data_IF_218024966245
#
_entry.id   IF_218024966245
#
_cell.length_a   1.000
_cell.length_b   1.000
_cell.length_c   1.000
_cell.angle_alpha   90.00
_cell.angle_beta   90.00
_cell.angle_gamma   90.00
#
_symmetry.space_group_name_H-M   'P 1'
#
loop_
_entity.id
_entity.type
_entity.pdbx_description
1 polymer ?
#
# COMPACT_ATOMS: atom_id res chain seq x y z
N UNK A 1 -14.14 -2.11 14.07
CA UNK A 1 -13.29 -1.91 12.35
C UNK A 1 -13.72 -3.11 12.08
N UNK A 2 -14.15 -3.62 10.66
CA UNK A 2 -13.97 -4.42 10.07
C UNK A 2 -12.39 -4.22 9.50
N UNK A 3 -11.71 -5.18 9.90
CA UNK A 3 -10.19 -4.92 8.92
C UNK A 3 -10.50 -5.13 7.45
N UNK A 4 -10.10 -4.01 6.97
CA UNK A 4 -10.50 -4.59 5.13
C UNK A 4 -9.57 -5.64 4.91
N UNK A 5 -9.94 -6.82 4.12
CA UNK A 5 -9.35 -8.06 4.14
C UNK A 5 -8.82 -7.82 2.99
N UNK A 6 -9.25 -6.94 2.07
CA UNK A 6 -8.29 -7.06 0.20
C UNK A 6 -6.94 -5.93 0.68
N UNK A 7 -6.15 -6.64 0.53
CA UNK A 7 -4.70 -5.69 0.42
C UNK A 7 -4.57 -4.80 -0.30
N UNK A 8 -5.56 -4.69 -1.54
CA UNK A 8 -5.26 -3.76 -2.72
C UNK A 8 -5.73 -2.60 -1.97
N UNK A 9 -7.64 -3.14 -1.87
CA UNK A 9 -8.90 -1.91 -0.91
C UNK A 9 -8.06 -1.20 0.33
N UNK A 10 -7.27 -1.90 1.05
CA UNK A 10 -6.15 -1.34 2.43
C UNK A 10 -5.67 -0.19 1.72
N UNK A 11 -4.89 -0.95 0.89
CA UNK A 11 -3.64 0.27 0.45
C UNK A 11 -4.58 2.14 -0.47
N UNK A 12 -5.81 1.84 -1.10
CA UNK A 12 -6.32 2.78 -1.65
C UNK A 12 -6.53 3.08 -0.94
N UNK A 13 -7.74 2.99 0.59
CA UNK A 13 -8.02 3.26 1.63
C UNK A 13 -7.01 4.01 2.44
N UNK A 14 -5.96 3.73 2.28
CA UNK A 14 -5.05 4.74 3.04
C UNK A 14 -4.33 5.54 2.13
N UNK A 15 -4.41 5.76 1.07
CA UNK A 15 -3.89 6.48 0.51
C UNK A 15 -5.13 7.69 0.11
N UNK A 16 -5.93 7.60 -0.25
CA UNK A 16 -7.12 8.73 0.18
C UNK A 16 -7.07 9.02 0.94
N UNK A 17 -7.11 8.44 2.00
CA UNK A 17 -7.06 8.96 3.77
C UNK A 17 -5.68 9.92 3.68
N UNK A 18 -4.60 9.78 3.08
CA UNK A 18 -3.19 10.28 3.34
C UNK A 18 -3.78 12.03 2.43
N UNK A 19 -4.25 11.54 1.17
CA UNK A 19 -4.64 13.06 0.27
C UNK A 19 -5.91 13.64 0.93
N UNK A 20 -6.64 13.44 1.65
CA UNK A 20 -8.04 13.88 2.43
C UNK A 20 -7.56 14.57 3.56
N UNK A 21 -6.11 14.22 4.11
CA UNK A 21 -6.08 15.64 5.27
C UNK A 21 -6.09 14.82 6.81
N UNK A 22 -6.44 13.57 6.51
CA UNK A 22 -6.01 12.29 8.07
C UNK A 22 -5.12 13.04 8.89
N UNK A 23 -5.02 13.03 9.78
CA UNK A 23 -4.29 12.72 10.89
C UNK A 23 -3.12 11.42 11.21
N UNK A 24 -2.26 11.21 11.15
CA UNK A 24 -1.40 10.30 11.49
C UNK A 24 -1.17 9.57 9.84
N UNK A 25 -0.26 10.54 9.35
CA UNK A 25 0.42 10.72 8.29
C UNK A 25 1.69 9.25 8.35
N UNK A 26 1.98 9.42 8.88
CA UNK A 26 2.86 8.27 8.94
C UNK A 26 2.78 6.84 9.06
N UNK A 27 1.23 6.63 9.96
CA UNK A 27 1.10 5.81 10.19
C UNK A 27 0.23 4.88 8.95
N UNK A 28 -0.53 5.94 7.86
CA UNK A 28 -0.88 5.48 6.93
C UNK A 28 -0.25 5.45 5.97
N UNK A 29 1.14 5.97 5.82
CA UNK A 29 1.84 5.80 5.17
C UNK A 29 2.70 4.30 4.87
N UNK A 30 2.70 3.58 6.46
CA UNK A 30 2.76 2.36 6.95
C UNK A 30 1.81 1.34 6.49
N UNK A 31 0.97 1.73 7.04
CA UNK A 31 -0.86 0.77 6.45
C UNK A 31 -0.35 0.73 4.84
N UNK A 32 -0.16 1.80 3.92
CA UNK A 32 -0.54 1.66 2.68
C UNK A 32 0.68 0.39 2.33
N UNK A 33 1.92 0.69 2.55
CA UNK A 33 3.01 -0.15 2.35
C UNK A 33 3.17 -1.31 2.78
N UNK A 34 2.63 -1.85 3.39
CA UNK A 34 2.61 -3.34 3.97
C UNK A 34 1.12 -3.62 3.41
N UNK A 35 -0.09 -3.14 2.42
CA UNK A 35 -0.81 -3.23 2.28
C UNK A 35 -0.53 -3.57 0.80
N UNK A 36 -0.07 -2.65 -0.23
CA UNK A 36 0.83 -3.05 -1.22
C UNK A 36 1.68 -4.24 -0.97
N UNK A 37 2.32 -4.67 -0.15
CA UNK A 37 3.46 -5.74 -0.17
C UNK A 37 2.25 -7.29 -0.28
N UNK A 38 1.66 -6.77 0.69
CA UNK A 38 0.64 -8.05 0.90
C UNK A 38 -0.09 -8.49 -0.94
N UNK A 39 -0.19 -7.30 -1.33
CA UNK A 39 -0.82 -7.61 -2.71
C UNK A 39 -0.67 -8.26 -3.24
N UNK A 40 1.26 -7.93 -3.32
CA UNK A 40 2.18 -8.59 -4.08
C UNK A 40 2.64 -9.96 -3.70
N UNK A 41 2.19 -10.36 -2.52
CA UNK A 41 2.89 -11.81 -2.03
C UNK A 41 1.34 -12.50 -2.47
N UNK A 42 0.17 -11.81 -2.76
CA UNK A 42 -1.03 -12.86 -3.59
C UNK A 42 -1.26 -12.59 -4.53
N UNK A 43 0.39 -12.33 -5.10
CA UNK A 43 0.10 -12.38 -6.91
C UNK A 43 -0.14 -11.60 -7.42
N UNK A 44 -0.85 -10.03 -7.27
CA UNK A 44 -1.02 -8.88 -7.46
C UNK A 44 0.01 -8.43 -8.73
N UNK A 45 -0.27 -7.83 -9.50
CA UNK A 45 1.06 -7.38 -10.24
C UNK A 45 1.36 -5.22 -9.75
N UNK A 46 2.51 -4.92 -9.90
CA UNK A 46 2.50 -3.59 -9.68
C UNK A 46 1.80 -2.79 -10.43
N UNK A 47 1.46 -3.03 -12.17
CA UNK A 47 0.71 -2.66 -12.62
C UNK A 47 -1.11 -2.66 -12.20
N UNK A 48 -1.77 -3.64 -11.43
CA UNK A 48 -2.55 -3.97 -11.51
C UNK A 48 -2.78 -2.73 -9.84
N UNK A 49 -2.04 -2.72 -9.42
CA UNK A 49 -1.99 -2.05 -7.13
C UNK A 49 -1.92 -0.54 -8.41
N UNK A 50 -0.64 -0.15 -9.17
CA UNK A 50 -1.03 1.26 -9.57
C UNK A 50 -2.02 1.85 -10.05
N UNK A 51 -2.81 0.87 -10.88
CA UNK A 51 -3.82 1.16 -11.44
C UNK A 51 -4.99 1.87 -10.70
N UNK A 52 -5.17 0.96 -9.73
CA UNK A 52 -6.12 1.35 -8.50
C UNK A 52 -5.86 2.18 -7.32
N UNK A 53 -4.61 2.50 -6.55
CA UNK A 53 -3.84 3.81 -6.41
C UNK A 53 -3.67 5.42 -7.30
N UNK A 54 -4.17 4.94 -8.71
CA UNK A 54 -3.92 6.14 -9.57
C UNK A 54 -2.40 6.68 -9.18
N UNK A 55 -1.60 6.00 -9.61
CA UNK A 55 0.01 6.33 -9.42
C UNK A 55 0.49 5.60 -10.51
N UNK A 56 1.71 5.93 -10.39
CA UNK A 56 2.54 5.44 -11.46
C UNK A 56 3.22 4.04 -11.11
N UNK A 57 3.10 2.73 -11.97
CA UNK A 57 3.89 1.92 -11.48
C UNK A 57 5.34 1.83 -10.71
N UNK A 58 6.28 2.79 -11.62
CA UNK A 58 7.24 3.17 -10.83
C UNK A 58 7.50 4.11 -9.43
N UNK A 59 6.44 4.13 -9.16
CA UNK A 59 6.21 5.37 -7.50
C UNK A 59 6.17 4.06 -6.53
N UNK A 60 5.24 3.09 -7.09
CA UNK A 60 4.82 1.75 -6.14
C UNK A 60 6.72 1.15 -5.87
N UNK A 61 7.05 0.90 -6.95
CA UNK A 61 9.18 0.56 -6.77
C UNK A 61 9.68 0.73 -5.88
N UNK A 62 9.69 1.99 -5.94
CA UNK A 62 10.47 3.25 -4.96
C UNK A 62 9.73 2.60 -3.47
N UNK A 63 8.43 2.79 -3.45
CA UNK A 63 8.22 2.21 -1.98
C UNK A 63 8.28 1.30 -1.70
N UNK A 64 8.05 0.45 -2.41
CA UNK A 64 8.44 -1.72 -2.02
C UNK A 64 10.22 -1.76 -1.97
N UNK A 65 10.76 -0.86 -2.40
CA UNK A 65 12.50 -1.08 -2.33
C UNK A 65 12.68 -1.24 -0.66
N UNK A 66 12.07 0.23 -0.14
CA UNK A 66 12.63 0.75 0.86
C UNK A 66 11.84 -0.58 1.93
N UNK A 67 10.81 -0.66 1.35
CA UNK A 67 9.85 -1.37 2.95
C UNK A 67 10.61 -2.96 3.24
N UNK A 68 10.63 -3.65 1.87
CA UNK A 68 11.62 -4.75 1.99
C UNK A 68 12.77 -5.27 2.27
N UNK A 69 13.63 -3.89 2.79
CA UNK A 69 14.93 -4.06 3.34
C UNK A 69 14.49 -4.76 5.09
N UNK A 70 12.73 -3.78 5.87
CA UNK A 70 12.43 -3.84 6.60
C UNK A 70 11.21 -4.69 6.86
N UNK A 71 10.76 -5.58 6.19
CA UNK A 71 9.72 -6.06 5.89
C UNK A 71 10.21 -7.29 6.67
N UNK A 72 10.05 -8.20 7.49
CA UNK A 72 9.83 -9.65 7.92
C UNK A 72 8.88 -10.41 7.74
N UNK A 73 8.46 -10.96 6.73
CA UNK A 73 7.20 -11.60 6.86
C UNK A 73 7.50 -12.94 7.78
N UNK A 74 6.33 -13.12 8.71
CA UNK A 74 5.90 -13.97 9.74
C UNK A 74 5.44 -15.29 9.23
#
# INVERSE_FOLDING_TARGET
MTAIDDPVLRAVTANDLLWNGAPGSKDLRTTRGQAILQAIEAGRTHQEIADHLHVRPSDLAWMTEDLESSYQPR
#
